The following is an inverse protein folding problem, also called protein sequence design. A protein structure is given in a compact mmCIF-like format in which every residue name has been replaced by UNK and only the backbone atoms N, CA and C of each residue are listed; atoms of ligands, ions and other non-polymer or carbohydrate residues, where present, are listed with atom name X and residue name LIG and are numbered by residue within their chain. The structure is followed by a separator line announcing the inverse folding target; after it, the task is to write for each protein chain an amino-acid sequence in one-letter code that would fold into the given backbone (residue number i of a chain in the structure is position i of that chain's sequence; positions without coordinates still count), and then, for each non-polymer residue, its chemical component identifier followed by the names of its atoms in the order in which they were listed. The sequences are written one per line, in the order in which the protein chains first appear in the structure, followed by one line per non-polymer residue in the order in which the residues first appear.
data_IF_710754669837
#
_entry.id   IF_710754669837
#
_cell.length_a   1.000
_cell.length_b   1.000
_cell.length_c   1.000
_cell.angle_alpha   90.00
_cell.angle_beta   90.00
_cell.angle_gamma   90.00
#
_symmetry.space_group_name_H-M   'P 1'
#
loop_
_entity.id
_entity.type
_entity.pdbx_description
1 polymer ?
#
# COMPACT_ATOMS: atom_id res chain seq x y z
N UNK A 1 -4.44 -3.43 19.01
CA UNK A 1 -5.60 -3.40 18.53
C UNK A 1 -6.68 -3.82 19.62
N UNK A 2 -6.50 -2.31 20.31
CA UNK A 2 -7.10 -2.32 22.03
C UNK A 2 -8.46 -3.34 22.42
N UNK A 3 -9.46 -3.11 21.15
CA UNK A 3 -10.80 -3.73 21.88
C UNK A 3 -10.79 -5.00 21.80
N UNK A 4 -9.41 -5.88 21.49
CA UNK A 4 -9.74 -7.64 21.31
C UNK A 4 -8.56 -7.75 22.09
N UNK A 5 -8.15 -7.04 22.62
CA UNK A 5 -6.33 -7.41 23.31
C UNK A 5 -6.83 -8.39 24.46
N UNK A 6 -7.88 -8.40 24.94
CA UNK A 6 -7.94 -8.94 26.11
C UNK A 6 -9.48 -10.05 26.13
N UNK A 7 -10.30 -9.93 24.27
CA UNK A 7 -11.38 -10.78 24.71
C UNK A 7 -10.65 -12.17 24.46
N UNK A 8 -11.44 -13.14 25.02
CA UNK A 8 -11.47 -14.44 25.18
C UNK A 8 -12.71 -15.40 24.32
N UNK A 9 -13.13 -14.74 23.80
CA UNK A 9 -14.33 -15.10 22.84
C UNK A 9 -14.25 -15.13 21.56
N UNK A 10 -13.61 -15.73 21.03
CA UNK A 10 -13.63 -15.69 19.40
C UNK A 10 -14.98 -15.91 18.48
N UNK A 11 -16.08 -16.36 18.92
CA UNK A 11 -17.54 -16.35 18.52
C UNK A 11 -18.50 -14.80 18.44
N UNK A 12 -17.64 -14.35 18.43
CA UNK A 12 -18.31 -12.97 18.79
C UNK A 12 -18.38 -12.14 17.75
N UNK A 13 -19.43 -11.24 17.48
CA UNK A 13 -19.54 -10.46 16.62
C UNK A 13 -18.68 -9.37 16.68
N UNK A 14 -17.84 -8.62 15.58
CA UNK A 14 -17.41 -7.59 15.31
C UNK A 14 -17.83 -6.58 15.89
N UNK A 15 -19.21 -6.08 15.49
CA UNK A 15 -20.45 -5.47 15.77
C UNK A 15 -20.61 -5.14 17.41
N UNK A 16 -20.11 -6.39 18.46
CA UNK A 16 -20.36 -6.28 19.80
C UNK A 16 -18.99 -6.02 20.57
N UNK A 17 -17.49 -5.67 20.17
CA UNK A 17 -16.94 -5.48 20.58
C UNK A 17 -15.85 -4.36 19.81
N UNK A 18 -16.03 -3.46 18.50
CA UNK A 18 -15.93 -2.37 17.60
C UNK A 18 -16.53 -1.24 18.26
N UNK A 19 -15.43 -0.04 18.71
CA UNK A 19 -15.74 0.93 18.84
C UNK A 19 -17.00 1.69 17.73
N UNK A 20 -18.29 2.37 18.55
CA UNK A 20 -19.51 2.48 18.01
C UNK A 20 -18.98 3.83 17.67
N UNK A 21 -20.17 4.28 16.63
CA UNK A 21 -20.81 5.74 16.07
C UNK A 21 -20.68 6.83 17.77
N UNK A 22 -20.57 7.45 17.40
CA UNK A 22 -19.67 8.73 16.15
C UNK A 22 -18.54 8.64 16.42
N UNK A 23 -17.98 7.77 15.42
CA UNK A 23 -16.55 8.04 14.94
C UNK A 23 -15.47 9.67 14.31
N UNK A 24 -14.39 9.96 14.87
CA UNK A 24 -14.01 11.10 14.28
C UNK A 24 -13.64 10.39 12.37
N UNK A 25 -14.09 11.92 11.94
CA UNK A 25 -13.48 10.67 10.45
C UNK A 25 -13.25 12.56 10.23
N UNK A 26 -12.39 12.52 8.64
CA UNK A 26 -12.23 13.78 7.48
C UNK A 26 -12.85 13.24 6.48
N UNK A 27 -12.63 14.40 5.43
CA UNK A 27 -13.19 14.33 4.04
C UNK A 27 -11.78 13.42 3.47
N UNK A 28 -12.02 13.07 2.06
CA UNK A 28 -11.77 12.47 1.15
C UNK A 28 -10.68 14.23 0.78
N UNK A 29 -9.24 13.80 0.46
CA UNK A 29 -8.47 14.80 -0.04
C UNK A 29 -7.25 15.39 0.97
N UNK A 30 -8.38 15.36 2.53
CA UNK A 30 -7.51 15.99 3.72
C UNK A 30 -5.81 15.47 3.68
N UNK A 31 -5.48 16.59 3.73
CA UNK A 31 -4.01 16.39 4.01
C UNK A 31 -3.31 15.69 4.80
N UNK A 32 -1.58 15.56 4.83
CA UNK A 32 -1.09 14.33 6.24
C UNK A 32 -0.90 15.56 7.39
N UNK A 33 -0.47 16.74 6.72
CA UNK A 33 -1.07 18.01 8.10
C UNK A 33 -2.03 18.36 8.62
N UNK A 34 -3.10 18.06 7.90
CA UNK A 34 -4.44 18.33 8.75
C UNK A 34 -4.95 16.91 9.49
N UNK A 35 -5.04 16.28 8.73
CA UNK A 35 -5.08 14.48 9.43
C UNK A 35 -4.12 14.69 10.79
N UNK A 36 -2.98 15.00 10.74
CA UNK A 36 -1.98 15.07 11.99
C UNK A 36 -2.57 15.99 13.18
N UNK A 37 -3.08 17.43 12.67
CA UNK A 37 -3.58 18.20 14.09
C UNK A 37 -5.17 17.41 14.06
N UNK A 38 -6.30 16.79 13.64
CA UNK A 38 -7.21 16.15 14.06
C UNK A 38 -6.78 14.97 15.32
N UNK A 39 -5.97 13.80 14.47
CA UNK A 39 -5.78 12.69 14.85
C UNK A 39 -5.06 13.58 17.10
N UNK A 40 -3.74 14.66 16.91
CA UNK A 40 -3.76 15.10 17.88
C UNK A 40 -4.61 15.70 19.01
N UNK A 41 -5.89 16.11 18.25
CA UNK A 41 -6.54 17.28 18.92
C UNK A 41 -7.77 16.13 19.68
N UNK A 42 -8.12 14.82 19.23
CA UNK A 42 -8.68 14.04 19.40
C UNK A 42 -7.68 12.90 20.18
N UNK A 43 -6.66 12.92 20.36
CA UNK A 43 -5.54 11.63 20.90
C UNK A 43 -6.29 10.47 20.24
N UNK A 44 -6.59 10.00 18.69
CA UNK A 44 -6.75 8.46 17.89
C UNK A 44 -5.73 8.52 16.89
N UNK A 45 -5.62 7.13 16.97
CA UNK A 45 -4.04 6.61 16.14
C UNK A 45 -4.21 6.15 14.25
N UNK A 46 -5.80 6.64 14.37
CA UNK A 46 -6.44 6.24 13.06
C UNK A 46 -7.55 7.07 12.83
N UNK A 47 -7.36 7.86 11.34
CA UNK A 47 -8.64 8.53 10.85
C UNK A 47 -9.20 8.32 9.76
N UNK A 48 -10.59 7.51 9.72
CA UNK A 48 -11.37 7.12 8.67
C UNK A 48 -11.50 8.40 7.68
N UNK A 49 -11.27 8.35 5.87
CA UNK A 49 -11.65 9.46 5.57
C UNK A 49 -12.97 9.26 4.54
N UNK A 50 -13.81 9.81 4.53
CA UNK A 50 -14.74 9.51 3.88
C UNK A 50 -15.59 10.50 2.99
N UNK A 51 -16.40 10.05 1.79
CA UNK A 51 -16.88 10.93 0.95
C UNK A 51 -18.41 11.68 1.85
N UNK A 52 -19.16 12.31 0.97
CA UNK A 52 -20.23 13.46 1.24
C UNK A 52 -21.26 12.50 1.95
N UNK A 53 -21.11 11.33 1.32
CA UNK A 53 -22.56 9.97 1.65
C UNK A 53 -21.98 9.58 2.88
N UNK A 54 -20.68 9.56 3.55
CA UNK A 54 -20.51 9.04 4.54
C UNK A 54 -20.06 7.26 3.82
N UNK A 55 -19.35 7.01 3.18
CA UNK A 55 -18.97 6.01 2.40
C UNK A 55 -17.63 6.09 2.92
N UNK A 56 -16.55 5.21 3.31
CA UNK A 56 -15.06 4.92 3.71
C UNK A 56 -14.57 5.25 1.81
N UNK A 57 -13.04 5.97 2.19
CA UNK A 57 -12.53 6.27 0.86
C UNK A 57 -10.72 5.83 1.09
N UNK A 58 -10.63 5.45 3.04
CA UNK A 58 -9.47 6.12 2.77
C UNK A 58 -8.99 5.80 4.09
N UNK A 59 -8.03 5.25 5.09
CA UNK A 59 -7.34 5.37 6.68
C UNK A 59 -5.87 6.62 6.46
N UNK A 60 -6.12 7.19 7.50
CA UNK A 60 -4.92 7.63 7.52
C UNK A 60 -4.32 6.96 9.11
N UNK A 61 -2.90 6.70 9.35
CA UNK A 61 -2.72 6.37 10.58
C UNK A 61 -1.28 7.06 11.26
N UNK A 62 -1.40 7.25 12.58
CA UNK A 62 -0.46 8.07 12.98
C UNK A 62 1.42 7.59 12.61
N UNK A 63 1.15 6.20 12.73
CA UNK A 63 2.15 5.68 12.62
C UNK A 63 2.85 6.00 10.83
N UNK A 64 2.28 6.38 9.95
CA UNK A 64 2.66 6.52 8.77
C UNK A 64 3.46 7.82 8.51
N UNK A 65 2.35 8.86 9.53
CA UNK A 65 3.46 9.89 9.75
C UNK A 65 4.26 10.22 10.39
N UNK A 66 4.34 9.23 11.48
CA UNK A 66 5.86 9.08 12.07
C UNK A 66 6.50 8.51 11.41
N UNK A 67 6.64 7.64 10.38
CA UNK A 67 7.35 6.94 9.61
C UNK A 67 8.02 7.88 8.66
N UNK A 68 6.97 8.78 8.08
CA UNK A 68 7.51 10.09 7.17
C UNK A 68 8.20 10.79 7.45
N UNK A 69 8.12 11.22 8.74
CA UNK A 69 8.83 12.04 9.27
C UNK A 69 10.59 11.45 9.66
N UNK A 70 10.42 10.50 9.85
CA UNK A 70 11.54 9.08 10.80
C UNK A 70 12.46 9.45 9.23
N UNK A 71 11.73 9.14 8.11
CA UNK A 71 12.69 8.70 6.97
C UNK A 71 12.04 9.47 5.66
N UNK A 72 12.36 10.67 5.57
CA UNK A 72 12.31 11.86 5.00
C UNK A 72 12.94 11.63 3.41
N UNK A 73 13.64 10.74 2.89
CA UNK A 73 14.28 10.09 2.32
C UNK A 73 13.91 8.80 1.58
N UNK A 74 12.60 8.43 2.13
CA UNK A 74 12.29 7.00 2.07
C UNK A 74 11.88 7.04 -0.02
N UNK A 75 12.39 6.07 -0.69
CA UNK A 75 11.70 5.70 -2.08
C UNK A 75 10.49 5.80 -2.07
N UNK A 76 9.63 6.44 -2.41
CA UNK A 76 8.03 6.26 -2.80
C UNK A 76 7.93 6.97 -4.08
N UNK A 77 6.82 6.36 -4.38
CA UNK A 77 6.13 6.97 -5.18
C UNK A 77 5.43 8.07 -5.37
N UNK A 78 4.41 8.66 -6.28
CA UNK A 78 4.04 9.90 -6.18
C UNK A 78 2.60 9.59 -5.11
N UNK A 79 2.50 8.60 -4.77
CA UNK A 79 0.94 8.31 -4.09
C UNK A 79 1.51 7.67 -2.63
N UNK A 80 2.89 7.81 -2.40
CA UNK A 80 3.70 8.08 -1.05
C UNK A 80 3.89 6.72 -0.57
N UNK A 81 3.28 5.47 -1.42
CA UNK A 81 3.68 4.25 -1.30
C UNK A 81 5.61 3.51 -1.48
N UNK A 82 5.82 2.88 -0.48
CA UNK A 82 7.26 2.46 -1.02
C UNK A 82 7.61 1.69 -1.91
N UNK A 83 8.84 2.37 -2.97
CA UNK A 83 9.07 1.81 -4.31
C UNK A 83 9.44 0.13 -4.03
N UNK A 84 8.99 -0.56 -4.87
CA UNK A 84 9.36 -1.91 -5.09
C UNK A 84 10.04 -2.62 -6.55
N UNK A 85 10.77 -3.26 -6.35
CA UNK A 85 11.34 -4.43 -7.38
C UNK A 85 11.14 -5.38 -7.33
N UNK A 86 10.83 -6.15 -8.48
CA UNK A 86 11.21 -7.75 -8.36
C UNK A 86 11.99 -8.42 -9.55
N UNK A 87 12.61 -9.24 -9.31
CA UNK A 87 13.25 -10.31 -10.30
C UNK A 87 12.50 -11.04 -10.93
N UNK A 88 12.43 -11.50 -12.52
CA UNK A 88 11.98 -12.44 -13.05
C UNK A 88 12.96 -13.32 -14.00
N UNK A 89 12.94 -14.75 -14.16
CA UNK A 89 14.31 -15.47 -14.83
C UNK A 89 13.73 -15.34 -16.57
N UNK A 90 14.36 -16.08 -17.49
CA UNK A 90 14.56 -16.17 -18.71
C UNK A 90 13.77 -17.62 -18.80
N UNK A 91 12.31 -17.63 -18.59
CA UNK A 91 11.38 -19.17 -18.88
C UNK A 91 10.25 -19.22 -19.23
N UNK A 92 9.55 -19.93 -19.82
CA UNK A 92 8.30 -19.95 -20.67
C UNK A 92 7.31 -19.26 -19.92
N UNK A 93 7.06 -19.05 -18.53
CA UNK A 93 6.04 -18.69 -17.84
C UNK A 93 6.38 -17.16 -17.71
N UNK A 94 7.85 -16.69 -17.83
CA UNK A 94 8.10 -14.90 -17.85
C UNK A 94 7.07 -14.24 -17.42
N UNK A 95 6.09 -14.05 -18.65
CA UNK A 95 5.05 -13.14 -18.98
C UNK A 95 4.02 -13.19 -17.97
N UNK A 96 4.01 -14.64 -17.43
CA UNK A 96 2.74 -14.35 -16.32
C UNK A 96 3.09 -13.88 -15.07
N UNK A 97 4.46 -14.28 -14.72
CA UNK A 97 4.75 -14.05 -13.64
C UNK A 97 5.23 -12.24 -13.84
N UNK A 98 5.80 -11.56 -14.84
CA UNK A 98 5.51 -10.02 -14.95
C UNK A 98 3.74 -9.45 -14.75
N UNK A 99 3.25 -10.24 -15.46
CA UNK A 99 1.68 -10.06 -15.69
C UNK A 99 1.47 -10.07 -13.83
N UNK A 100 1.50 -10.58 -13.07
CA UNK A 100 1.32 -10.82 -11.52
C UNK A 100 2.13 -10.26 -10.77
N UNK A 101 3.32 -9.47 -11.01
CA UNK A 101 3.74 -8.52 -10.42
C UNK A 101 3.25 -7.52 -11.00
N UNK A 102 2.84 -6.44 -12.37
CA UNK A 102 2.50 -5.60 -12.74
C UNK A 102 1.41 -5.19 -11.93
N UNK A 103 0.12 -6.44 -12.05
CA UNK A 103 -1.00 -6.08 -11.30
C UNK A 103 -0.41 -5.94 -9.72
N UNK A 104 0.13 -6.60 -9.10
CA UNK A 104 1.03 -6.24 -8.00
C UNK A 104 0.86 -4.96 -7.50
N UNK A 105 1.49 -3.91 -8.11
CA UNK A 105 2.06 -2.54 -9.15
C UNK A 105 2.84 -2.55 -8.42
N UNK A 106 4.00 -3.62 -8.87
CA UNK A 106 5.88 -3.45 -8.66
C UNK A 106 6.38 -1.96 -9.64
N UNK A 107 6.99 -1.41 -9.05
CA UNK A 107 7.49 -0.69 -9.83
C UNK A 107 8.65 -0.38 -10.86
N UNK A 108 9.69 -1.28 -10.15
CA UNK A 108 10.51 -1.87 -11.13
C UNK A 108 10.88 -3.74 -11.49
N UNK A 109 11.15 -4.01 -12.86
CA UNK A 109 11.55 -5.40 -12.88
C UNK A 109 12.54 -5.69 -13.63
N UNK A 110 13.16 -6.74 -13.11
CA UNK A 110 14.45 -6.84 -13.49
C UNK A 110 14.31 -8.68 -14.39
N UNK A 111 15.22 -8.73 -15.53
CA UNK A 111 15.63 -9.71 -15.98
C UNK A 111 16.80 -10.52 -15.07
N UNK A 112 16.88 -11.45 -14.41
CA UNK A 112 17.72 -12.35 -14.00
C UNK A 112 18.03 -13.24 -15.04
N UNK A 113 19.19 -13.19 -15.50
CA UNK A 113 20.59 -14.22 -15.92
C UNK A 113 21.49 -14.27 -15.81
N UNK A 114 22.33 -15.23 -15.93
CA UNK A 114 23.77 -14.62 -15.88
C UNK A 114 24.71 -14.19 -16.85
N UNK A 115 23.93 -14.57 -18.46
CA UNK A 115 24.08 -13.80 -19.71
C UNK A 115 22.98 -13.18 -20.01
N UNK A 116 23.46 -12.01 -19.71
CA UNK A 116 22.59 -10.64 -20.22
C UNK A 116 22.39 -10.51 -21.48
N UNK A 117 23.54 -10.58 -22.27
CA UNK A 117 23.89 -10.26 -23.41
C UNK A 117 23.24 -11.15 -24.67
N UNK A 118 22.09 -12.53 -23.98
CA UNK A 118 22.01 -13.44 -24.65
C UNK A 118 20.34 -13.24 -25.55
N UNK A 119 20.41 -13.57 -26.24
CA UNK A 119 19.25 -13.25 -27.51
C UNK A 119 17.88 -13.53 -26.60
N UNK A 120 17.72 -14.25 -25.79
CA UNK A 120 16.91 -14.38 -25.31
C UNK A 120 16.45 -13.24 -23.93
N UNK A 121 17.02 -12.92 -23.39
CA UNK A 121 17.23 -11.54 -22.67
C UNK A 121 16.52 -10.48 -23.37
N UNK A 122 17.25 -10.32 -24.78
CA UNK A 122 16.72 -9.30 -25.32
C UNK A 122 15.51 -9.05 -25.69
N UNK A 123 15.31 -10.56 -26.27
CA UNK A 123 13.94 -10.58 -26.80
C UNK A 123 12.45 -10.62 -25.62
N UNK A 124 13.05 -11.10 -24.39
CA UNK A 124 12.42 -10.95 -23.20
C UNK A 124 12.06 -9.30 -22.58
N UNK A 125 12.72 -8.73 -22.74
CA UNK A 125 12.92 -7.40 -22.77
C UNK A 125 11.94 -6.40 -24.03
N UNK A 126 11.82 -7.07 -24.79
CA UNK A 126 10.97 -6.78 -26.00
C UNK A 126 9.32 -6.78 -25.89
N UNK A 127 9.27 -7.96 -25.04
CA UNK A 127 8.22 -8.60 -25.16
C UNK A 127 7.82 -8.04 -23.47
N UNK A 128 8.59 -7.78 -22.79
CA UNK A 128 7.62 -7.11 -21.40
C UNK A 128 7.57 -5.35 -21.76
N UNK A 129 8.39 -5.11 -22.49
CA UNK A 129 8.22 -3.05 -22.82
C UNK A 129 6.77 -3.08 -23.87
N UNK A 130 6.63 -4.17 -24.92
CA UNK A 130 5.59 -4.27 -25.88
C UNK A 130 4.52 -4.26 -24.99
N UNK A 131 4.25 -5.19 -23.81
CA UNK A 131 2.74 -4.78 -22.77
C UNK A 131 3.01 -3.93 -21.99
N UNK A 132 3.92 -3.61 -21.75
CA UNK A 132 4.41 -2.78 -20.53
C UNK A 132 5.16 -1.30 -20.69
N UNK A 133 4.82 -0.62 -21.17
CA UNK A 133 5.44 0.77 -21.86
C UNK A 133 5.92 1.28 -20.74
#
# INVERSE_FOLDING_TARGET
NRDIVFETNYDRLVSEVMTKSPLITSVEGTTLEEALEILKKHKIEKLPLVDSDNNLKGLITIKDIEKAKAFPNAAKDEKGRLLCGASVGITKDMMDRVDALVKANVDVITLDTAHGHSKGVMDGVRKIKAKYP
#
